data_IF_907545819554
#
_entry.id   IF_907545819554
#
_cell.length_a   1.000
_cell.length_b   1.000
_cell.length_c   1.000
_cell.angle_alpha   90.00
_cell.angle_beta   90.00
_cell.angle_gamma   90.00
#
_symmetry.space_group_name_H-M   'P 1'
#
loop_
_entity.id
_entity.type
_entity.pdbx_description
1 polymer ?
#
# COMPACT_ATOMS: atom_id res chain seq x y z
N UNK A 1 -6.39 -18.70 -24.52
CA UNK A 1 -7.05 -17.46 -25.29
C UNK A 1 -8.22 -17.40 -25.66
N UNK A 2 -8.26 -17.71 -26.78
CA UNK A 2 -9.45 -17.37 -27.82
C UNK A 2 -10.93 -18.07 -27.69
N UNK A 3 -11.04 -19.18 -26.65
CA UNK A 3 -11.89 -20.04 -26.09
C UNK A 3 -12.85 -19.34 -25.17
N UNK A 4 -11.42 -18.29 -23.55
CA UNK A 4 -12.34 -18.13 -22.39
C UNK A 4 -13.88 -17.15 -22.87
N UNK A 5 -13.86 -16.61 -23.69
CA UNK A 5 -14.78 -15.82 -23.78
C UNK A 5 -16.35 -16.77 -23.59
N UNK A 6 -16.17 -18.23 -24.13
CA UNK A 6 -17.23 -18.97 -23.82
C UNK A 6 -16.97 -19.74 -23.08
N UNK A 7 -16.34 -19.22 -21.61
CA UNK A 7 -16.19 -20.06 -20.55
C UNK A 7 -16.90 -19.19 -19.47
N UNK A 8 -18.45 -19.65 -19.12
CA UNK A 8 -19.20 -18.88 -18.23
C UNK A 8 -18.30 -18.42 -16.81
N UNK A 9 -17.98 -19.03 -16.16
CA UNK A 9 -17.28 -19.08 -15.06
C UNK A 9 -16.20 -18.05 -14.95
N UNK A 10 -15.40 -17.64 -16.16
CA UNK A 10 -14.61 -17.10 -16.81
C UNK A 10 -15.02 -15.60 -16.64
N UNK A 11 -16.50 -15.29 -17.70
CA UNK A 11 -17.18 -14.34 -17.81
C UNK A 11 -17.67 -13.63 -16.51
N UNK A 12 -18.07 -14.57 -15.76
CA UNK A 12 -19.06 -14.13 -14.55
C UNK A 12 -17.76 -13.73 -13.13
N UNK A 13 -16.97 -14.40 -13.39
CA UNK A 13 -15.55 -14.03 -12.45
C UNK A 13 -14.89 -12.19 -13.15
N UNK A 14 -14.63 -12.14 -14.27
CA UNK A 14 -14.25 -11.09 -14.99
C UNK A 14 -14.97 -9.33 -14.85
N UNK A 15 -16.78 -10.01 -14.98
CA UNK A 15 -17.50 -8.93 -14.79
C UNK A 15 -17.45 -9.06 -13.62
N UNK A 16 -17.34 -9.41 -12.64
CA UNK A 16 -16.84 -8.99 -11.05
C UNK A 16 -15.40 -7.99 -10.64
N UNK A 17 -14.61 -8.58 -11.39
CA UNK A 17 -13.49 -8.05 -10.97
C UNK A 17 -13.79 -6.73 -11.54
N UNK A 18 -14.02 -6.58 -13.04
CA UNK A 18 -14.19 -5.34 -13.55
C UNK A 18 -15.19 -4.10 -12.66
N UNK A 19 -16.39 -5.33 -12.18
CA UNK A 19 -16.90 -4.13 -10.84
C UNK A 19 -16.84 -3.70 -9.76
N UNK A 20 -15.03 -4.85 -8.99
CA UNK A 20 -14.09 -4.04 -8.41
C UNK A 20 -13.74 -2.47 -8.62
N UNK A 21 -13.86 -1.31 -7.85
CA UNK A 21 -13.64 -0.61 -8.29
C UNK A 21 -12.02 -0.20 -7.72
N UNK A 22 -11.29 -0.13 -8.75
CA UNK A 22 -9.72 -0.39 -8.19
C UNK A 22 -9.18 1.07 -7.70
N UNK A 23 -9.38 1.11 -6.76
CA UNK A 23 -8.89 2.18 -5.82
C UNK A 23 -7.60 2.07 -5.92
N UNK A 24 -6.75 2.54 -6.91
CA UNK A 24 -5.38 2.91 -6.69
C UNK A 24 -4.99 4.22 -5.22
N UNK A 25 -6.57 5.05 -5.02
CA UNK A 25 -6.50 6.03 -3.87
C UNK A 25 -5.75 5.28 -2.68
N UNK A 26 -5.45 4.27 -2.27
CA UNK A 26 -4.56 3.60 -1.19
C UNK A 26 -3.35 3.32 -1.72
N UNK A 27 -2.67 3.44 -2.94
CA UNK A 27 -1.55 3.72 -3.38
C UNK A 27 -1.01 4.39 -3.13
N UNK A 28 -2.12 5.86 -4.22
CA UNK A 28 -1.36 6.80 -4.36
C UNK A 28 -1.67 7.78 -2.71
N UNK A 29 -2.13 7.61 -2.14
CA UNK A 29 -2.14 7.51 -0.56
C UNK A 29 -1.02 7.35 0.16
N UNK A 30 -0.55 6.40 0.07
CA UNK A 30 1.24 5.87 0.54
C UNK A 30 2.02 6.68 -0.21
N UNK A 31 2.42 7.20 -1.41
CA UNK A 31 2.94 7.76 -2.26
C UNK A 31 3.24 8.93 -1.12
N UNK A 32 2.04 9.83 -1.38
CA UNK A 32 1.90 11.11 -0.98
C UNK A 32 2.36 10.92 0.40
N UNK A 33 2.15 9.80 1.48
CA UNK A 33 2.08 10.03 2.55
C UNK A 33 4.22 9.87 2.51
N UNK A 34 4.75 8.87 1.75
CA UNK A 34 6.26 8.74 2.09
C UNK A 34 6.71 10.29 1.25
N UNK A 35 6.32 10.92 0.10
CA UNK A 35 6.86 12.32 -0.60
C UNK A 35 6.81 13.26 1.06
N UNK A 36 6.03 13.23 1.54
CA UNK A 36 5.60 14.34 2.84
C UNK A 36 6.40 14.21 3.71
N UNK A 37 6.41 12.41 4.13
CA UNK A 37 7.41 12.35 5.36
C UNK A 37 9.10 12.84 4.86
N UNK A 38 9.25 12.41 3.99
CA UNK A 38 10.65 12.75 3.35
C UNK A 38 11.05 14.28 3.17
N UNK A 39 9.93 14.97 3.32
CA UNK A 39 10.64 16.77 3.32
C UNK A 39 10.49 16.88 4.92
N UNK A 40 10.19 15.90 6.09
CA UNK A 40 9.47 16.98 7.63
C UNK A 40 11.18 16.71 8.18
N UNK A 41 11.63 15.69 7.93
CA UNK A 41 12.87 15.92 9.03
C UNK A 41 14.58 15.96 8.12
N UNK A 42 14.79 15.76 7.22
CA UNK A 42 16.39 15.24 6.76
C UNK A 42 16.29 15.89 5.33
N UNK A 43 16.53 16.24 4.51
CA UNK A 43 17.24 16.02 3.36
C UNK A 43 18.66 15.51 2.74
N UNK A 44 19.22 14.94 4.11
CA UNK A 44 20.36 13.63 3.45
C UNK A 44 19.35 12.27 2.99
N UNK A 45 19.65 11.97 1.76
CA UNK A 45 18.70 10.54 1.55
C UNK A 45 19.31 9.13 2.45
N UNK A 46 20.59 9.21 2.94
CA UNK A 46 20.69 8.00 3.49
C UNK A 46 20.37 8.15 5.27
N UNK A 47 19.83 9.04 5.35
CA UNK A 47 19.48 9.46 6.96
C UNK A 47 17.66 9.15 7.05
N UNK A 48 17.35 9.59 5.11
CA UNK A 48 15.59 9.05 5.05
C UNK A 48 15.52 7.74 5.40
N UNK A 49 16.55 6.75 4.52
CA UNK A 49 16.61 5.51 4.51
C UNK A 49 16.66 4.69 5.65
N UNK A 50 17.47 5.25 6.29
CA UNK A 50 17.70 4.74 7.86
C UNK A 50 16.51 5.11 9.05
N UNK A 51 16.15 6.18 9.16
CA UNK A 51 14.73 6.31 9.89
C UNK A 51 13.84 5.35 9.29
N UNK A 52 13.46 4.63 8.20
CA UNK A 52 12.63 3.64 7.70
C UNK A 52 12.89 2.35 8.60
N UNK A 53 13.92 2.13 8.40
CA UNK A 53 14.89 1.08 9.04
C UNK A 53 13.80 0.42 10.71
N UNK A 54 14.69 2.06 11.33
CA UNK A 54 14.11 2.45 12.54
C UNK A 54 12.82 2.09 12.91
N UNK A 55 11.77 3.10 12.57
CA UNK A 55 10.44 3.12 12.53
C UNK A 55 9.88 1.42 12.47
N UNK A 56 10.10 0.74 11.28
CA UNK A 56 9.95 -0.40 11.15
C UNK A 56 10.37 -1.75 11.95
N UNK A 57 11.66 -1.41 12.89
CA UNK A 57 12.22 -2.26 13.76
C UNK A 57 11.33 -2.20 15.18
N UNK A 58 10.80 -0.70 15.10
CA UNK A 58 10.27 -0.18 16.50
C UNK A 58 8.80 -0.88 16.52
N UNK A 59 7.91 -0.64 14.84
CA UNK A 59 6.81 -1.05 15.11
C UNK A 59 6.70 -3.13 15.05
N UNK A 60 7.41 -3.83 14.76
CA UNK A 60 8.06 -4.99 15.32
C UNK A 60 8.54 -5.32 16.49
N UNK A 61 9.08 -4.55 17.07
CA UNK A 61 9.36 -4.73 18.41
C UNK A 61 8.30 -4.46 19.63
N UNK A 62 7.24 -3.33 18.81
CA UNK A 62 6.01 -2.92 19.54
C UNK A 62 4.86 -3.31 18.89
N UNK A 63 4.50 -4.73 19.03
CA UNK A 63 3.38 -4.98 17.84
C UNK A 63 1.77 -4.53 18.38
N UNK A 64 2.01 -4.10 19.71
CA UNK A 64 0.89 -3.85 20.50
C UNK A 64 -0.02 -1.96 20.38
N UNK A 65 0.92 -1.56 19.74
CA UNK A 65 0.53 -0.09 19.30
C UNK A 65 -0.36 0.05 17.98
N UNK A 66 -1.69 -0.32 18.50
CA UNK A 66 -2.96 0.46 17.68
C UNK A 66 -3.20 1.99 17.75
N UNK A 67 -3.76 2.53 17.18
CA UNK A 67 -3.96 3.80 17.26
C UNK A 67 -5.24 3.88 17.87
N UNK A 68 -5.93 2.84 18.22
CA UNK A 68 -6.96 2.52 19.29
C UNK A 68 -6.17 2.53 20.75
N UNK A 69 -5.56 2.57 20.86
CA UNK A 69 -4.63 2.13 22.02
C UNK A 69 -3.72 3.06 22.83
N UNK A 70 -3.78 4.60 22.10
CA UNK A 70 -3.22 5.56 22.29
C UNK A 70 -4.38 6.99 23.00
#
# INVERSE_FOLDING_TARGET
>A
PLTWHKNESFVKKLELVNKLKVVNDSAEKGVKFMKNYNKLLTKNEQQKQYMLHIVSDYRRKFRGYKKETL
#
